data_IF_698067116100
#
_entry.id   IF_698067116100
#
_cell.length_a   1.000
_cell.length_b   1.000
_cell.length_c   1.000
_cell.angle_alpha   90.00
_cell.angle_beta   90.00
_cell.angle_gamma   90.00
#
_symmetry.space_group_name_H-M   'P 1'
#
loop_
_entity.id
_entity.type
_entity.pdbx_description
1 polymer ?
#
# COMPACT_ATOMS: atom_id res chain seq x y z
N UNK A 1 8.16 -22.25 -13.10
CA UNK A 1 9.19 -21.41 -13.74
C UNK A 1 8.07 -20.33 -14.11
N UNK A 2 7.41 -18.94 -13.60
CA UNK A 2 6.70 -17.97 -14.31
C UNK A 2 7.90 -16.85 -14.30
N UNK A 3 8.15 -16.89 -15.91
CA UNK A 3 8.77 -15.92 -16.20
C UNK A 3 8.34 -14.11 -15.91
N UNK A 4 8.80 -13.56 -14.92
CA UNK A 4 8.11 -12.14 -14.96
C UNK A 4 8.18 -11.40 -16.03
N UNK A 5 7.38 -10.42 -16.60
CA UNK A 5 7.29 -9.64 -18.02
C UNK A 5 8.26 -8.19 -17.74
N UNK A 6 8.93 -8.02 -18.11
CA UNK A 6 10.04 -6.83 -18.09
C UNK A 6 9.07 -5.80 -17.96
N UNK A 7 9.74 -5.26 -16.42
CA UNK A 7 8.77 -3.45 -16.07
C UNK A 7 9.18 -2.59 -16.66
N UNK A 8 8.75 -2.25 -17.77
CA UNK A 8 8.58 -1.08 -18.81
C UNK A 8 8.72 -0.10 -17.62
N UNK A 9 10.05 1.12 -17.95
CA UNK A 9 10.36 2.16 -16.68
C UNK A 9 9.31 2.85 -17.51
N UNK A 10 8.47 3.45 -16.24
CA UNK A 10 8.11 5.21 -16.50
C UNK A 10 8.56 6.16 -15.50
N UNK A 11 8.87 6.90 -16.15
CA UNK A 11 9.53 7.92 -15.46
C UNK A 11 8.82 9.01 -14.39
N UNK A 12 9.59 9.50 -13.45
CA UNK A 12 8.71 9.86 -12.07
C UNK A 12 7.61 11.28 -12.63
N UNK A 13 6.09 11.61 -12.75
CA UNK A 13 5.52 12.21 -12.88
C UNK A 13 4.36 11.54 -13.57
N UNK A 14 4.10 10.96 -13.80
CA UNK A 14 2.87 10.41 -14.62
C UNK A 14 1.55 9.55 -13.64
N UNK A 15 0.44 10.50 -14.21
CA UNK A 15 -1.08 10.12 -12.97
C UNK A 15 -0.78 8.90 -13.01
N UNK A 16 -0.18 7.75 -14.37
CA UNK A 16 -0.93 6.05 -14.22
C UNK A 16 0.31 5.61 -13.26
N UNK A 17 1.53 6.16 -12.69
CA UNK A 17 1.89 5.67 -11.39
C UNK A 17 1.57 5.25 -10.02
N UNK A 18 0.14 6.09 -9.92
CA UNK A 18 -0.66 5.66 -8.88
C UNK A 18 -1.64 4.81 -9.30
N UNK A 19 -1.89 4.30 -10.36
CA UNK A 19 -3.10 3.01 -10.57
C UNK A 19 -1.89 1.51 -10.87
N UNK A 20 -0.56 1.51 -10.76
CA UNK A 20 0.27 0.40 -10.25
C UNK A 20 0.09 0.10 -9.19
N UNK A 21 -0.21 0.63 -8.10
CA UNK A 21 0.09 0.42 -6.72
C UNK A 21 -0.84 -0.51 -6.06
N UNK A 22 -1.85 -0.82 -7.40
CA UNK A 22 -3.10 -2.08 -6.92
C UNK A 22 -2.88 -3.15 -7.08
N UNK A 23 -1.59 -3.00 -8.15
CA UNK A 23 -1.26 -4.70 -9.51
C UNK A 23 -0.91 -5.45 -8.42
N UNK A 24 -0.59 -5.41 -7.19
CA UNK A 24 0.49 -6.49 -5.76
C UNK A 24 -1.39 -7.08 -5.35
N UNK A 25 -2.44 -6.80 -5.65
CA UNK A 25 -3.19 -7.62 -5.17
C UNK A 25 -3.92 -8.42 -6.50
N UNK A 26 -3.56 -9.98 -6.52
CA UNK A 26 -3.46 -11.29 -7.38
C UNK A 26 -5.02 -10.55 -7.79
N UNK A 27 -5.56 -10.90 -8.67
CA UNK A 27 -6.70 -10.98 -9.69
C UNK A 27 -7.88 -11.85 -8.60
N UNK A 28 -8.59 -10.50 -7.99
CA UNK A 28 -9.61 -10.69 -6.60
C UNK A 28 -9.73 -12.03 -6.41
N UNK A 29 -9.66 -12.79 -5.18
CA UNK A 29 -10.44 -14.00 -4.86
C UNK A 29 -11.90 -13.40 -4.65
N UNK A 30 -12.76 -14.11 -5.45
CA UNK A 30 -14.03 -14.07 -5.98
C UNK A 30 -14.94 -14.51 -4.45
N UNK A 31 -14.32 -15.18 -3.16
CA UNK A 31 -14.59 -14.92 -1.78
C UNK A 31 -14.65 -13.69 -1.07
N UNK A 32 -13.98 -12.26 -1.60
CA UNK A 32 -13.56 -11.70 -1.43
C UNK A 32 -14.74 -10.42 -2.00
N UNK A 33 -14.83 -9.84 -1.00
CA UNK A 33 -15.76 -8.20 -1.58
C UNK A 33 -14.64 -7.22 -2.39
N UNK A 34 -15.38 -7.11 -3.76
CA UNK A 34 -15.27 -6.49 -4.60
C UNK A 34 -15.03 -5.08 -4.71
N UNK A 35 -15.49 -4.48 -3.71
CA UNK A 35 -15.36 -2.45 -3.23
C UNK A 35 -15.41 -2.27 -2.27
N UNK A 36 -15.18 -3.44 -1.06
CA UNK A 36 -14.82 -3.28 0.17
C UNK A 36 -14.34 -3.90 1.42
N UNK A 37 -13.50 -3.44 2.00
CA UNK A 37 -12.88 -4.23 3.20
C UNK A 37 -13.59 -5.35 3.83
N UNK A 38 -13.52 -6.34 4.95
CA UNK A 38 -14.03 -7.29 4.87
C UNK A 38 -14.30 -6.80 6.94
N UNK A 39 -14.24 -5.55 6.71
CA UNK A 39 -14.73 -4.59 8.17
C UNK A 39 -15.80 -3.87 8.16
N UNK A 40 -16.30 -3.16 8.90
CA UNK A 40 -17.45 -2.21 9.24
C UNK A 40 -16.58 -0.76 8.71
N UNK A 41 -16.15 -0.34 7.66
CA UNK A 41 -14.97 0.89 7.53
C UNK A 41 -15.79 2.22 8.12
N UNK A 42 -17.24 2.24 7.87
CA UNK A 42 -17.73 3.42 8.29
C UNK A 42 -18.07 3.63 9.87
N UNK A 43 -17.70 2.56 10.42
CA UNK A 43 -17.97 2.20 11.71
C UNK A 43 -16.56 2.57 12.70
N UNK A 44 -15.30 2.11 11.63
CA UNK A 44 -14.05 2.30 11.94
C UNK A 44 -13.68 3.82 12.13
N UNK A 45 -13.80 4.34 11.08
CA UNK A 45 -13.98 5.87 10.83
C UNK A 45 -14.58 7.05 11.81
N UNK A 46 -15.80 6.12 12.60
CA UNK A 46 -16.77 6.94 13.28
C UNK A 46 -16.03 7.25 14.55
N UNK A 47 -15.26 5.73 15.11
CA UNK A 47 -14.39 5.65 16.04
C UNK A 47 -13.40 6.72 16.55
N UNK A 48 -12.36 6.73 15.59
CA UNK A 48 -11.44 7.46 15.41
C UNK A 48 -11.77 8.93 15.61
N UNK A 49 -12.60 9.31 14.29
CA UNK A 49 -12.98 10.82 14.46
C UNK A 49 -13.73 11.11 15.56
N UNK A 50 -14.49 10.61 16.49
CA UNK A 50 -15.41 10.69 17.53
C UNK A 50 -14.72 10.36 18.93
N UNK A 51 -13.98 9.87 19.09
CA UNK A 51 -13.19 9.01 20.54
C UNK A 51 -11.79 8.94 20.43
N UNK A 52 -10.72 9.52 19.59
CA UNK A 52 -9.45 9.03 19.41
C UNK A 52 -9.04 10.62 19.41
N UNK A 53 -9.35 11.74 19.13
CA UNK A 53 -9.15 12.87 18.82
C UNK A 53 -8.63 13.32 19.97
N UNK A 54 -7.71 13.72 20.26
CA UNK A 54 -7.07 15.41 21.12
C UNK A 54 -7.57 16.31 20.74
N UNK A 55 -8.38 17.12 21.15
CA UNK A 55 -8.97 18.66 20.74
C UNK A 55 -7.46 19.61 21.06
N UNK A 56 -6.17 19.19 21.58
CA UNK A 56 -5.26 20.15 21.15
C UNK A 56 -4.41 19.53 20.30
N UNK A 57 -4.70 18.81 19.13
CA UNK A 57 -3.74 17.97 18.28
C UNK A 57 -3.34 16.21 18.65
N UNK A 58 -3.28 15.46 17.66
CA UNK A 58 -2.78 14.45 18.04
C UNK A 58 -3.79 12.95 18.54
N UNK A 59 -3.84 12.15 18.86
CA UNK A 59 -4.43 11.05 18.69
C UNK A 59 -4.04 10.19 19.89
N UNK A 60 -5.44 9.46 20.84
CA UNK A 60 -5.40 9.05 21.78
C UNK A 60 -6.32 7.25 21.40
N UNK A 61 -5.50 6.51 22.54
CA UNK A 61 -6.10 5.07 22.66
C UNK A 61 -7.46 4.89 23.02
N UNK A 62 -8.54 6.01 23.15
CA UNK A 62 -9.23 5.90 23.80
C UNK A 62 -9.64 6.82 24.66
N UNK A 63 -11.07 7.53 24.98
CA UNK A 63 -11.25 8.43 25.92
C UNK A 63 -11.00 8.24 27.28
N UNK A 64 -10.20 9.40 28.03
CA UNK A 64 -9.50 9.41 29.12
C UNK A 64 -8.03 9.11 29.51
N UNK A 65 -7.24 8.81 28.54
CA UNK A 65 -6.21 8.63 27.95
C UNK A 65 -5.44 9.71 27.99
N UNK A 66 -4.01 9.83 27.91
CA UNK A 66 -3.23 11.12 27.24
C UNK A 66 -2.65 10.24 25.69
N UNK A 67 -2.73 11.56 24.73
CA UNK A 67 -1.92 11.52 23.58
C UNK A 67 -0.76 11.09 23.36
N UNK A 68 -0.05 10.17 22.53
CA UNK A 68 1.24 10.54 22.35
C UNK A 68 1.58 9.84 20.67
N UNK A 69 2.52 9.81 20.24
CA UNK A 69 3.19 9.82 18.93
C UNK A 69 2.51 8.29 18.06
N UNK A 70 2.44 7.37 19.35
CA UNK A 70 1.84 6.13 18.54
C UNK A 70 0.59 5.78 18.48
N UNK A 71 -0.14 6.30 19.11
CA UNK A 71 -1.45 6.46 18.51
C UNK A 71 -2.01 7.53 17.60
N UNK A 72 -1.37 8.67 17.71
CA UNK A 72 -1.19 9.59 16.15
C UNK A 72 -1.11 8.82 14.72
N UNK A 73 0.11 8.16 14.81
CA UNK A 73 0.39 7.26 13.58
C UNK A 73 -0.80 6.17 13.35
N UNK A 74 -0.98 5.44 14.38
CA UNK A 74 -1.76 4.66 13.68
C UNK A 74 -3.26 4.47 13.89
N UNK A 75 -3.85 5.64 14.80
CA UNK A 75 -5.00 6.05 14.26
C UNK A 75 -5.01 6.86 13.35
N UNK A 76 -4.27 7.20 12.54
CA UNK A 76 -4.42 7.81 11.25
C UNK A 76 -4.19 6.93 9.94
N UNK A 77 -2.93 5.69 10.46
CA UNK A 77 -2.71 4.80 9.10
C UNK A 77 -4.35 3.77 9.41
N UNK A 78 -5.05 3.32 10.70
CA UNK A 78 -5.88 2.87 10.28
C UNK A 78 -7.05 3.83 9.69
N UNK A 79 -7.23 5.36 9.69
CA UNK A 79 -8.29 5.94 9.36
C UNK A 79 -7.95 5.73 7.37
N UNK A 80 -6.93 5.73 7.30
CA UNK A 80 -6.50 5.64 5.89
C UNK A 80 -6.77 4.21 5.37
N UNK A 81 -6.48 3.51 6.10
CA UNK A 81 -7.00 1.98 5.76
C UNK A 81 -8.54 1.95 5.53
N UNK A 82 -9.44 2.21 6.54
CA UNK A 82 -10.51 2.71 6.11
C UNK A 82 -11.30 3.47 5.23
N UNK A 83 -10.87 4.16 4.81
CA UNK A 83 -11.05 5.44 4.01
C UNK A 83 -11.02 4.65 2.03
N UNK A 84 -9.47 3.92 2.38
CA UNK A 84 -9.42 3.52 0.76
C UNK A 84 -9.56 2.16 0.38
N UNK A 85 -10.45 1.46 -0.25
CA UNK A 85 -10.25 0.53 -0.81
C UNK A 85 -9.35 0.24 -1.69
N UNK A 86 -9.03 -0.89 -2.42
CA UNK A 86 -8.56 -1.27 -3.32
C UNK A 86 -8.04 -2.35 -3.83
N UNK A 87 -8.07 -3.15 -4.82
CA UNK A 87 -8.24 -4.53 -5.49
C UNK A 87 -8.19 -4.87 -7.03
N UNK A 88 -7.05 -4.92 -7.81
CA UNK A 88 -6.22 -4.71 -9.08
C UNK A 88 -6.57 -3.37 -9.45
N UNK A 89 -7.52 -3.56 -10.32
CA UNK A 89 -8.25 -1.93 -11.14
C UNK A 89 -9.02 -1.46 -10.22
N UNK A 90 -9.39 -1.76 -9.08
CA UNK A 90 -10.77 -1.25 -8.49
C UNK A 90 -10.38 -0.47 -7.47
N UNK A 91 -10.70 0.46 -7.43
CA UNK A 91 -10.69 1.78 -6.54
C UNK A 91 -11.86 2.23 -6.14
N UNK A 92 -12.16 1.96 -4.83
CA UNK A 92 -13.73 2.65 -3.65
C UNK A 92 -12.97 3.24 -2.48
N UNK A 93 -13.44 4.72 -2.71
CA UNK A 93 -13.10 5.59 -1.17
C UNK A 93 -14.44 5.55 -0.33
N UNK A 94 -14.25 5.37 0.45
CA UNK A 94 -15.17 6.05 1.26
C UNK A 94 -14.71 6.68 2.39
N UNK A 95 -15.01 8.16 2.58
CA UNK A 95 -14.43 9.44 3.03
C UNK A 95 -15.64 9.83 4.01
N UNK A 96 -15.69 10.00 5.58
CA UNK A 96 -16.46 10.30 6.18
C UNK A 96 -16.59 11.77 6.45
N UNK A 97 -17.85 12.87 6.55
CA UNK A 97 -17.68 13.87 7.06
C UNK A 97 -17.15 14.57 5.85
N UNK A 98 -16.67 15.70 6.19
CA UNK A 98 -16.03 16.54 5.33
C UNK A 98 -14.68 15.90 4.51
N UNK A 99 -14.83 16.47 3.21
CA UNK A 99 -14.13 15.89 2.42
C UNK A 99 -12.46 16.30 2.84
N UNK A 100 -12.37 16.95 3.04
CA UNK A 100 -10.78 17.23 3.84
C UNK A 100 -10.57 16.40 5.00
N UNK A 101 -11.03 15.64 5.86
CA UNK A 101 -11.18 14.04 6.09
C UNK A 101 -10.27 13.11 5.63
N UNK A 102 -10.19 13.59 4.51
CA UNK A 102 -9.64 12.32 3.25
C UNK A 102 -7.89 12.35 3.56
N UNK A 103 -7.42 11.09 3.69
CA UNK A 103 -5.73 11.08 4.14
C UNK A 103 -5.42 10.47 2.49
N UNK A 104 -4.20 10.66 2.67
CA UNK A 104 -3.34 10.02 1.53
C UNK A 104 -3.53 8.36 1.94
N UNK A 105 -3.24 7.64 1.08
CA UNK A 105 -3.30 5.86 1.03
C UNK A 105 -2.24 5.44 1.78
N UNK A 106 -1.92 4.62 2.69
CA UNK A 106 -0.98 3.72 2.93
C UNK A 106 -0.93 2.46 2.65
N UNK A 107 0.07 1.87 2.38
CA UNK A 107 0.47 0.47 2.40
C UNK A 107 0.26 -0.54 3.06
N UNK A 108 -0.68 -1.50 2.97
CA UNK A 108 -1.14 -2.40 3.86
C UNK A 108 -0.19 -3.37 4.38
N UNK A 109 0.82 -3.51 4.21
CA UNK A 109 1.96 -4.42 4.39
C UNK A 109 2.82 -3.08 4.95
N UNK A 110 3.83 -2.02 4.53
CA UNK A 110 4.26 -1.43 4.70
C UNK A 110 4.23 0.23 6.10
N UNK A 111 2.77 0.23 5.51
CA UNK A 111 2.75 1.56 6.74
C UNK A 111 3.09 2.75 6.18
N UNK A 112 3.46 3.16 4.98
CA UNK A 112 3.69 3.96 4.46
C UNK A 112 3.17 4.23 3.29
N UNK A 113 3.41 5.64 2.77
CA UNK A 113 2.96 5.89 1.17
C UNK A 113 2.89 4.77 0.08
N UNK A 114 2.36 4.51 -0.58
CA UNK A 114 2.30 3.17 -1.49
C UNK A 114 3.42 4.12 -2.64
N UNK A 115 3.47 5.05 -2.95
CA UNK A 115 4.41 5.39 -3.70
C UNK A 115 5.79 5.96 -3.38
N UNK A 116 5.70 5.82 -1.68
CA UNK A 116 7.47 5.69 -1.32
C UNK A 116 7.88 3.88 -1.20
N UNK A 117 6.99 3.03 -1.20
CA UNK A 117 7.09 2.14 -1.40
C UNK A 117 7.39 1.01 -2.95
N UNK A 118 6.83 1.92 -3.78
CA UNK A 118 7.31 1.75 -5.11
C UNK A 118 8.70 2.43 -5.56
N UNK A 119 8.82 3.69 -4.69
CA UNK A 119 10.16 4.32 -5.77
C UNK A 119 11.25 3.59 -4.44
N UNK A 120 11.13 3.32 -2.94
CA UNK A 120 11.90 2.44 -2.01
C UNK A 120 12.66 1.14 -3.19
N UNK A 121 11.33 0.79 -3.52
CA UNK A 121 11.76 -1.26 -4.10
C UNK A 121 12.11 -0.64 -5.11
N UNK A 122 11.83 0.00 -6.21
CA UNK A 122 12.83 0.27 -7.70
C UNK A 122 14.06 1.12 -7.37
N UNK A 123 14.15 1.36 -6.46
CA UNK A 123 15.55 1.58 -6.28
C UNK A 123 16.77 0.67 -5.60
N UNK A 124 16.10 0.02 -4.62
CA UNK A 124 17.06 -1.06 -4.49
C UNK A 124 17.37 -2.62 -4.98
N UNK A 125 15.75 -2.84 -6.01
CA UNK A 125 16.48 -3.67 -6.98
C UNK A 125 17.16 -3.48 -8.13
N UNK A 126 17.48 -2.46 -7.80
CA UNK A 126 18.74 -1.96 -8.89
C UNK A 126 20.23 -1.98 -8.63
N UNK A 127 20.49 -2.77 -7.22
CA UNK A 127 21.61 -2.80 -6.79
C UNK A 127 21.69 -4.58 -6.23
N UNK A 128 22.69 -4.76 -6.39
CA UNK A 128 23.12 -6.67 -5.95
C UNK A 128 22.96 -6.56 -4.41
N UNK A 129 22.05 -7.79 -3.80
CA UNK A 129 22.36 -8.01 -2.80
C UNK A 129 23.33 -8.30 -2.49
N UNK A 130 23.86 -8.10 -0.83
CA UNK A 130 25.13 -7.60 -0.33
C UNK A 130 25.62 -9.25 0.29
N UNK A 131 26.96 -9.77 -0.65
CA UNK A 131 27.16 -10.94 -0.05
C UNK A 131 26.94 -12.28 -0.37
N UNK A 132 25.71 -11.98 -1.87
CA UNK A 132 25.19 -12.61 -2.69
C UNK A 132 25.16 -12.91 -3.80
N UNK A 133 25.62 -13.74 -4.99
CA UNK A 133 26.13 -13.58 -6.06
C UNK A 133 24.85 -14.82 -6.84
N UNK A 134 24.35 -14.33 -7.13
CA UNK A 134 23.21 -14.90 -8.50
C UNK A 134 24.19 -15.62 -9.41
N UNK A 135 24.09 -17.10 -9.32
CA UNK A 135 24.88 -18.18 -10.10
C UNK A 135 24.03 -17.39 -11.64
N UNK A 136 24.48 -17.03 -12.55
CA UNK A 136 24.29 -17.42 -13.98
C UNK A 136 24.26 -18.78 -14.43
N UNK A 137 22.85 -18.97 -15.09
CA UNK A 137 22.84 -20.44 -15.57
C UNK A 137 22.97 -20.19 -16.83
N UNK A 138 24.46 -20.78 -17.06
CA UNK A 138 25.44 -21.08 -18.34
C UNK A 138 24.05 -21.33 -19.06
N UNK A 139 24.02 -20.98 -20.65
CA UNK A 139 23.54 -21.32 -21.60
C UNK A 139 24.36 -21.69 -22.13
N UNK A 140 23.92 -23.19 -22.42
CA UNK A 140 24.96 -24.54 -22.97
C UNK A 140 24.93 -23.72 -24.39
N UNK A 141 25.22 -23.64 -25.38
CA UNK A 141 25.44 -23.57 -26.75
C UNK A 141 25.73 -24.70 -27.43
N UNK A 142 24.99 -24.86 -27.82
CA UNK A 142 24.84 -26.30 -28.50
C UNK A 142 26.08 -26.31 -29.61
N UNK A 143 26.86 -27.15 -29.49
CA UNK A 143 27.89 -27.15 -31.01
C UNK A 143 26.95 -27.51 -32.73
N UNK A 144 27.42 -26.50 -33.05
CA UNK A 144 26.82 -26.71 -34.30
C UNK A 144 27.51 -27.74 -34.86
N UNK A 145 26.36 -28.94 -35.91
CA UNK A 145 27.27 -30.21 -36.33
C UNK A 145 26.97 -29.61 -37.72
N UNK A 146 28.13 -29.35 -38.34
CA UNK A 146 28.20 -29.42 -40.16
C UNK A 146 27.43 -31.06 -40.47
#
# INVERSE_FOLDING_TARGET
MATLPAANLLLPGDPLAQRETFLWTQLGDPALSMSHWMFHQQALQEYILMCCQCPAGGLLDKPGKSRDFYHTCYCLSGLSIAQHFGSGAMLHDVVMGVPENALQPTHPVYNIGPDKVIQATTYFLQKPVPGFEECEDEVTSDPATD
#
